data_IF_151327176730
#
_entry.id   IF_151327176730
#
_cell.length_a   1.000
_cell.length_b   1.000
_cell.length_c   1.000
_cell.angle_alpha   90.00
_cell.angle_beta   90.00
_cell.angle_gamma   90.00
#
_symmetry.space_group_name_H-M   'P 1'
#
loop_
_entity.id
_entity.type
_entity.pdbx_description
1 polymer ?
#
# COMPACT_ATOMS: atom_id res chain seq x y z
N UNK A 1 -11.99 22.91 7.50
CA UNK A 1 -11.50 22.12 8.60
C UNK A 1 -11.45 20.48 8.23
N UNK A 2 -9.78 20.28 8.54
CA UNK A 2 -9.09 19.17 8.10
C UNK A 2 -9.59 18.18 9.10
N UNK A 3 -10.79 17.16 8.75
CA UNK A 3 -10.67 16.17 9.65
C UNK A 3 -9.63 15.24 9.72
N UNK A 4 -9.55 15.15 10.73
CA UNK A 4 -8.24 14.06 10.81
C UNK A 4 -8.24 12.26 10.54
N UNK A 5 -7.68 12.19 9.73
CA UNK A 5 -8.46 11.11 9.28
C UNK A 5 -8.52 9.57 10.06
N UNK A 6 -7.51 9.67 11.17
CA UNK A 6 -7.14 8.69 11.77
C UNK A 6 -8.48 8.89 13.07
N UNK A 7 -8.54 10.31 13.41
CA UNK A 7 -10.06 10.43 14.53
C UNK A 7 -11.30 10.17 13.69
N UNK A 8 -11.36 10.14 12.75
CA UNK A 8 -12.81 9.92 12.20
C UNK A 8 -12.83 8.07 11.73
N UNK A 9 -11.47 7.49 11.41
CA UNK A 9 -11.72 6.16 11.47
C UNK A 9 -11.83 5.55 12.82
N UNK A 10 -11.44 5.74 13.97
CA UNK A 10 -10.79 5.62 15.31
C UNK A 10 -12.98 6.05 15.79
N UNK A 11 -13.69 6.96 15.50
CA UNK A 11 -14.72 7.24 15.95
C UNK A 11 -15.37 6.29 15.81
N UNK A 12 -15.73 5.73 13.90
CA UNK A 12 -16.43 4.77 13.40
C UNK A 12 -15.87 3.38 13.74
N UNK A 13 -14.58 3.10 14.20
CA UNK A 13 -14.17 1.79 14.85
C UNK A 13 -15.31 1.38 15.98
N UNK A 14 -15.25 2.69 16.97
CA UNK A 14 -15.46 2.18 18.16
C UNK A 14 -16.90 2.05 18.43
N UNK A 15 -17.94 2.75 17.32
CA UNK A 15 -19.10 2.37 16.84
C UNK A 15 -19.45 1.38 16.96
N UNK A 16 -18.61 0.47 15.52
CA UNK A 16 -18.81 -0.73 14.77
C UNK A 16 -18.58 -1.50 16.20
N UNK A 17 -17.65 -1.85 17.02
CA UNK A 17 -17.14 -2.33 17.69
C UNK A 17 -18.03 -2.60 18.95
N UNK A 18 -18.92 -1.41 19.17
CA UNK A 18 -19.95 -1.31 19.89
C UNK A 18 -21.35 -2.39 19.91
N UNK A 19 -21.40 -2.25 18.12
CA UNK A 19 -22.84 -2.72 17.49
C UNK A 19 -22.51 -4.22 17.23
N UNK A 20 -21.06 -4.12 17.11
CA UNK A 20 -20.68 -5.48 16.22
C UNK A 20 -21.71 -6.35 15.37
N UNK A 21 -23.00 -5.75 14.87
CA UNK A 21 -24.00 -6.51 14.03
C UNK A 21 -22.83 -6.91 13.00
N UNK A 22 -21.49 -7.05 12.11
CA UNK A 22 -20.91 -7.44 11.12
C UNK A 22 -19.99 -8.33 11.27
N UNK A 23 -19.92 -8.85 12.77
CA UNK A 23 -19.05 -9.54 13.11
C UNK A 23 -18.59 -10.89 12.17
N UNK A 24 -19.26 -11.50 11.17
CA UNK A 24 -19.17 -12.66 10.45
C UNK A 24 -19.32 -11.72 8.83
N UNK A 25 -18.68 -10.99 8.59
CA UNK A 25 -18.77 -10.20 7.38
C UNK A 25 -17.22 -10.38 6.95
N UNK A 26 -16.21 -9.97 7.49
CA UNK A 26 -14.72 -10.40 7.25
C UNK A 26 -13.99 -10.29 8.40
N UNK A 27 -12.39 -10.25 8.15
CA UNK A 27 -11.51 -11.12 8.53
C UNK A 27 -10.91 -9.44 9.31
N UNK A 28 -11.95 -7.94 9.08
CA UNK A 28 -11.76 -6.72 10.11
C UNK A 28 -12.63 -6.48 11.29
N UNK A 29 -13.68 -7.21 11.14
CA UNK A 29 -14.32 -7.56 12.46
C UNK A 29 -13.68 -8.43 13.72
N UNK A 30 -13.65 -9.60 13.30
CA UNK A 30 -12.40 -10.17 14.52
C UNK A 30 -11.23 -9.23 15.20
N UNK A 31 -10.70 -8.89 14.49
CA UNK A 31 -9.56 -7.25 14.74
C UNK A 31 -9.98 -6.51 15.47
N UNK A 32 -11.15 -6.05 15.05
CA UNK A 32 -11.50 -4.33 15.41
C UNK A 32 -11.60 -5.20 16.54
N UNK A 33 -12.71 -6.06 16.70
CA UNK A 33 -13.05 -6.74 18.60
C UNK A 33 -12.33 -7.09 19.42
N UNK A 34 -10.97 -7.62 18.97
CA UNK A 34 -9.77 -7.76 19.90
C UNK A 34 -9.48 -6.90 20.76
N UNK A 35 -9.36 -5.45 20.14
CA UNK A 35 -9.17 -4.21 20.39
C UNK A 35 -10.21 -3.48 21.54
N UNK A 36 -9.33 -3.21 22.81
CA UNK A 36 -10.40 -1.74 23.95
C UNK A 36 -10.04 -0.59 23.22
N UNK A 37 -9.23 -0.24 22.80
CA UNK A 37 -8.86 0.72 22.44
C UNK A 37 -8.13 0.84 21.14
N UNK A 38 -8.62 2.14 20.21
CA UNK A 38 -7.73 2.06 18.98
C UNK A 38 -6.40 2.87 19.00
N UNK A 39 -5.25 2.62 18.63
CA UNK A 39 -4.10 3.31 18.65
C UNK A 39 -4.21 3.73 17.08
N UNK A 40 -2.96 4.94 16.65
CA UNK A 40 -2.85 4.96 15.44
C UNK A 40 -2.71 3.67 14.50
N UNK A 41 -1.82 3.03 14.91
CA UNK A 41 -1.00 1.74 14.51
C UNK A 41 -2.37 0.55 14.76
N UNK A 42 -3.23 0.16 15.17
CA UNK A 42 -4.08 -0.42 15.04
C UNK A 42 -5.30 0.09 13.52
N UNK A 43 -5.36 0.98 13.76
CA UNK A 43 -6.33 1.77 12.86
C UNK A 43 -5.72 1.54 11.27
N UNK A 44 -4.01 1.81 11.22
CA UNK A 44 -3.24 1.65 10.18
C UNK A 44 -3.56 0.45 9.84
N UNK A 45 -3.25 -0.68 10.59
CA UNK A 45 -3.45 -2.70 10.67
C UNK A 45 -4.63 -2.46 9.97
N UNK A 46 -5.90 -2.29 10.49
CA UNK A 46 -7.17 -2.38 10.30
C UNK A 46 -8.19 -1.58 8.70
N UNK A 47 -7.23 -0.94 8.34
CA UNK A 47 -7.18 -0.15 7.46
C UNK A 47 -6.60 -0.85 5.99
N UNK A 48 -5.48 -1.55 6.23
CA UNK A 48 -5.03 -2.39 5.43
C UNK A 48 -5.20 -3.65 5.06
N UNK A 49 -6.36 -4.63 6.62
CA UNK A 49 -6.74 -5.43 6.50
C UNK A 49 -8.29 -5.61 5.49
N UNK A 50 -8.63 -4.03 5.60
CA UNK A 50 -10.32 -3.71 4.72
C UNK A 50 -10.00 -3.66 3.29
N UNK A 51 -10.34 -4.82 2.56
CA UNK A 51 -11.01 -5.06 0.90
C UNK A 51 -11.56 -4.09 0.13
N UNK A 52 -12.17 -3.08 1.27
CA UNK A 52 -13.32 -2.18 0.86
C UNK A 52 -14.26 -2.85 -0.41
N UNK A 53 -14.73 -4.32 0.69
CA UNK A 53 -15.79 -4.68 -0.39
C UNK A 53 -17.40 -4.28 -0.25
N UNK A 54 -17.39 -3.19 0.54
CA UNK A 54 -18.35 -2.20 1.34
C UNK A 54 -19.80 -3.04 1.88
N UNK A 55 -19.75 -4.75 1.84
CA UNK A 55 -20.93 -5.34 2.39
C UNK A 55 -21.76 -4.89 3.79
N UNK A 56 -20.52 -4.30 4.80
CA UNK A 56 -20.74 -3.64 5.87
C UNK A 56 -21.34 -2.31 5.95
N UNK A 57 -21.13 -1.55 4.62
CA UNK A 57 -22.08 -0.18 4.49
C UNK A 57 -23.15 -0.26 3.85
N UNK A 58 -23.48 -1.66 3.15
CA UNK A 58 -25.27 -1.71 2.70
C UNK A 58 -25.58 -2.37 3.72
N UNK A 59 -25.01 -3.23 4.87
CA UNK A 59 -26.25 -3.55 5.65
C UNK A 59 -26.00 -2.77 6.93
N UNK A 60 -25.43 -1.50 6.72
CA UNK A 60 -25.70 -0.76 8.15
C UNK A 60 -26.81 -0.02 8.31
N UNK A 61 -27.68 -0.16 9.30
CA UNK A 61 -28.92 0.93 9.45
C UNK A 61 -27.79 2.13 10.17
N UNK A 62 -26.70 2.33 10.05
CA UNK A 62 -26.15 3.71 10.80
C UNK A 62 -25.97 4.61 9.90
N UNK A 63 -25.76 4.07 8.59
CA UNK A 63 -25.17 4.96 7.57
C UNK A 63 -26.50 5.92 7.10
N UNK A 64 -25.83 7.19 6.09
CA UNK A 64 -26.34 8.26 6.06
C UNK A 64 -27.88 7.91 5.23
N UNK A 65 -29.05 8.47 5.87
CA UNK A 65 -29.11 9.53 6.43
C UNK A 65 -29.13 9.69 8.23
N UNK A 66 -29.02 8.77 8.92
CA UNK A 66 -28.16 8.56 10.53
C UNK A 66 -27.48 9.15 10.53
N UNK A 67 -27.64 9.75 11.97
CA UNK A 67 -26.89 10.66 12.79
C UNK A 67 -25.32 10.54 12.70
N UNK A 68 -25.06 9.67 12.53
CA UNK A 68 -24.01 8.37 12.55
C UNK A 68 -23.44 8.67 11.49
N UNK A 69 -23.63 8.81 10.03
CA UNK A 69 -23.38 8.68 8.94
C UNK A 69 -22.35 8.01 9.03
N UNK A 70 -22.63 6.47 9.29
CA UNK A 70 -21.09 5.46 9.19
C UNK A 70 -21.13 5.26 7.89
N UNK A 71 -19.54 5.02 7.55
CA UNK A 71 -18.98 4.74 6.41
C UNK A 71 -17.33 3.76 6.17
N UNK A 72 -17.35 2.90 7.43
CA UNK A 72 -16.09 2.51 7.67
C UNK A 72 -15.19 2.52 6.70
N UNK A 73 -15.54 1.59 5.75
CA UNK A 73 -14.98 0.84 4.58
C UNK A 73 -14.22 2.48 4.34
N UNK A 74 -14.88 3.39 3.73
CA UNK A 74 -14.40 4.51 3.19
C UNK A 74 -13.58 5.30 4.06
N UNK A 75 -13.51 5.48 5.40
CA UNK A 75 -12.59 6.04 6.37
C UNK A 75 -11.55 4.86 6.54
N UNK A 76 -11.40 4.11 6.49
CA UNK A 76 -10.25 3.02 6.23
C UNK A 76 -9.63 2.92 4.93
N UNK A 77 -10.03 3.06 3.86
CA UNK A 77 -9.61 3.38 2.59
C UNK A 77 -8.78 4.68 2.97
N UNK A 78 -9.44 5.65 3.30
CA UNK A 78 -8.63 7.16 3.39
C UNK A 78 -7.23 7.20 4.31
N UNK A 79 -7.23 6.39 5.32
CA UNK A 79 -6.08 6.00 6.23
C UNK A 79 -5.43 5.18 5.85
N UNK A 80 -5.40 4.51 4.61
CA UNK A 80 -4.98 3.09 3.88
C UNK A 80 -4.02 4.02 2.98
N UNK A 81 -4.23 4.80 2.37
CA UNK A 81 -4.07 5.80 1.24
C UNK A 81 -2.90 6.34 1.97
N UNK A 82 -3.52 7.02 2.62
CA UNK A 82 -2.61 7.81 3.43
C UNK A 82 -0.83 7.22 4.23
N UNK A 83 -1.37 5.83 4.45
CA UNK A 83 -0.84 5.02 4.93
C UNK A 83 0.77 4.27 4.06
N UNK A 84 0.35 3.87 2.77
CA UNK A 84 1.05 3.92 1.70
C UNK A 84 1.88 4.98 1.27
N UNK A 85 1.61 6.45 1.75
CA UNK A 85 2.20 7.30 1.54
C UNK A 85 3.69 7.22 2.50
N UNK A 86 3.50 6.89 3.72
CA UNK A 86 3.71 7.69 4.70
C UNK A 86 5.15 6.41 4.39
N UNK A 87 4.87 4.69 4.39
CA UNK A 87 5.44 3.70 4.49
C UNK A 87 6.32 3.82 3.27
N UNK A 88 6.11 4.10 2.35
CA UNK A 88 6.78 4.32 0.96
C UNK A 88 8.72 5.01 1.03
N UNK A 89 9.15 4.15 0.19
CA UNK A 89 10.30 4.92 -0.04
C UNK A 89 10.98 4.95 -1.52
N UNK A 90 11.32 5.67 -1.61
CA UNK A 90 11.59 6.85 -1.02
C UNK A 90 9.95 7.79 -0.56
N UNK A 91 9.76 8.55 0.53
CA UNK A 91 8.54 9.67 0.24
C UNK A 91 7.73 10.06 -0.28
N UNK A 92 9.10 11.00 -0.89
CA UNK A 92 8.77 11.36 -2.03
C UNK A 92 7.80 11.52 -3.01
N UNK A 93 8.93 10.03 -3.54
CA UNK A 93 7.68 9.39 -4.67
C UNK A 93 6.81 8.53 -4.50
N UNK A 94 6.49 8.15 -3.38
CA UNK A 94 4.82 7.85 -2.87
C UNK A 94 4.33 9.04 -2.74
N UNK A 95 4.62 10.32 -2.90
CA UNK A 95 3.66 11.56 -2.65
C UNK A 95 3.90 12.16 -3.98
N UNK A 96 4.56 11.74 -4.81
CA UNK A 96 4.44 12.41 -6.29
C UNK A 96 3.52 11.41 -6.89
N UNK A 97 3.88 9.96 -6.59
CA UNK A 97 2.68 9.01 -7.48
C UNK A 97 1.39 9.23 -6.79
N UNK A 98 0.58 9.38 -5.62
CA UNK A 98 -0.38 9.72 -5.48
C UNK A 98 -1.13 10.79 -6.12
N UNK A 99 -0.10 12.24 -6.42
CA UNK A 99 -0.54 13.77 -6.74
C UNK A 99 -0.66 13.25 -8.15
N UNK A 100 0.12 12.65 -9.01
CA UNK A 100 0.81 12.68 -10.42
C UNK A 100 0.72 11.52 -11.11
N UNK A 101 -0.06 10.40 -10.19
CA UNK A 101 0.11 8.88 -11.24
C UNK A 101 0.01 8.89 -12.46
N UNK A 102 -1.10 9.41 -13.06
CA UNK A 102 -1.01 9.02 -14.51
C UNK A 102 0.26 9.55 -15.36
N UNK A 103 0.84 10.98 -14.77
CA UNK A 103 2.01 12.00 -15.22
C UNK A 103 3.16 11.24 -15.37
N UNK A 104 3.78 10.06 -14.14
CA UNK A 104 4.53 9.22 -13.58
C UNK A 104 4.38 8.13 -14.48
N UNK A 105 3.32 7.07 -14.77
CA UNK A 105 3.26 6.23 -15.88
C UNK A 105 3.31 6.38 -17.12
N UNK A 106 2.69 7.72 -17.76
CA UNK A 106 2.92 8.18 -18.74
C UNK A 106 4.44 8.49 -19.20
N UNK A 107 5.13 8.92 -18.39
CA UNK A 107 6.42 9.22 -18.38
C UNK A 107 7.80 8.35 -18.42
N UNK A 108 7.50 7.37 -17.29
CA UNK A 108 7.80 5.85 -17.64
C UNK A 108 8.10 4.86 -18.62
N UNK A 109 6.57 5.10 -19.18
CA UNK A 109 6.38 4.47 -20.52
C UNK A 109 7.12 5.06 -22.01
N UNK A 110 7.33 6.42 -21.83
CA UNK A 110 7.92 7.02 -22.78
C UNK A 110 9.78 7.24 -22.74
N UNK A 111 10.00 6.66 -21.55
CA UNK A 111 11.18 6.59 -20.68
C UNK A 111 11.85 5.59 -21.32
N UNK A 112 11.11 4.30 -21.20
CA UNK A 112 11.76 3.13 -21.70
C UNK A 112 11.37 2.62 -23.45
N UNK A 113 10.32 3.34 -24.54
CA UNK A 113 10.59 3.76 -25.11
C UNK A 113 11.36 4.32 -26.18
N UNK A 114 12.32 5.09 -25.36
CA UNK A 114 13.25 6.72 -25.95
C UNK A 114 14.25 5.12 -25.39
N UNK A 115 14.42 4.76 -24.17
CA UNK A 115 16.30 3.82 -24.09
C UNK A 115 15.93 2.75 -24.77
N UNK A 116 14.36 1.80 -25.17
CA UNK A 116 14.95 0.63 -26.41
C UNK A 116 14.77 1.04 -27.89
N UNK A 117 14.31 2.45 -28.34
CA UNK A 117 14.88 2.62 -29.33
C UNK A 117 16.39 4.27 -29.35
N UNK A 118 17.00 4.42 -28.04
CA UNK A 118 18.55 4.60 -28.38
C UNK A 118 18.89 3.45 -28.11
N UNK A 119 18.96 2.40 -27.72
CA UNK A 119 19.84 1.01 -27.55
C UNK A 119 19.44 0.33 -29.03
N UNK A 120 18.70 -0.20 -29.80
CA UNK A 120 18.57 0.09 -31.15
C UNK A 120 18.83 1.04 -31.95
N UNK A 121 19.47 2.22 -32.01
CA UNK A 121 19.83 3.02 -32.70
C UNK A 121 21.50 3.09 -32.26
N UNK A 122 22.10 2.29 -31.35
CA UNK A 122 23.05 2.71 -30.81
C UNK A 122 23.75 1.13 -30.84
N UNK A 123 23.08 0.37 -31.24
CA UNK A 123 23.50 -1.11 -31.72
C UNK A 123 24.43 -1.26 -32.57
N UNK A 124 25.54 -1.56 -32.56
CA UNK A 124 26.46 -1.81 -33.58
C UNK A 124 26.01 -2.87 -34.51
N UNK A 125 26.08 -2.39 -36.05
CA UNK A 125 26.07 -3.45 -36.49
C UNK A 125 26.64 -4.57 -37.18
N UNK A 126 26.31 -5.77 -36.22
CA UNK A 126 27.53 -6.85 -36.52
C UNK A 126 26.89 -7.88 -35.40
N UNK A 127 26.42 -8.16 -34.65
CA UNK A 127 25.58 -9.08 -34.01
C UNK A 127 24.51 -10.26 -34.30
N UNK A 128 24.25 -10.83 -33.50
CA UNK A 128 23.40 -12.05 -33.93
C UNK A 128 22.06 -12.12 -32.97
N UNK A 129 20.74 -11.92 -33.03
CA UNK A 129 19.99 -12.34 -32.16
C UNK A 129 19.72 -11.35 -30.98
N UNK A 130 18.78 -11.30 -29.81
CA UNK A 130 18.82 -10.11 -28.94
C UNK A 130 19.72 -9.23 -28.24
N UNK A 131 20.76 -10.16 -28.17
CA UNK A 131 22.35 -9.60 -27.80
C UNK A 131 23.27 -8.58 -28.85
N UNK A 132 22.93 -8.53 -29.85
CA UNK A 132 23.16 -7.41 -30.78
C UNK A 132 22.52 -5.96 -31.03
N UNK A 133 21.31 -6.47 -29.92
CA UNK A 133 20.49 -5.00 -29.46
C UNK A 133 20.82 -4.36 -28.20
N UNK A 134 21.16 -5.29 -27.53
CA UNK A 134 21.43 -4.74 -25.76
C UNK A 134 22.70 -6.06 -25.86
N UNK A 135 23.95 -5.49 -25.07
CA UNK A 135 25.21 -6.24 -24.80
C UNK A 135 24.36 -7.04 -23.48
N UNK A 136 25.07 -8.03 -23.32
CA UNK A 136 24.60 -8.56 -21.56
C UNK A 136 24.84 -7.60 -20.06
N UNK A 137 26.38 -6.64 -20.65
CA UNK A 137 27.06 -6.14 -19.59
C UNK A 137 25.83 -5.21 -19.21
N UNK A 138 25.11 -4.43 -20.27
CA UNK A 138 23.69 -3.40 -21.03
C UNK A 138 23.16 -3.71 -20.19
N UNK A 139 22.32 -4.93 -20.54
CA UNK A 139 21.33 -5.77 -19.53
C UNK A 139 21.25 -5.52 -18.11
N UNK A 140 22.55 -6.09 -17.75
CA UNK A 140 23.13 -6.52 -16.37
C UNK A 140 23.51 -5.19 -15.37
N UNK A 141 23.22 -4.20 -15.97
CA UNK A 141 23.56 -2.51 -15.50
C UNK A 141 22.43 -1.67 -15.68
N UNK A 142 20.95 -2.56 -16.34
CA UNK A 142 20.27 -1.81 -16.56
C UNK A 142 18.73 -2.92 -15.18
N UNK A 143 19.16 -4.04 -15.61
CA UNK A 143 18.06 -4.95 -14.73
C UNK A 143 18.14 -5.18 -13.67
N UNK A 144 19.74 -5.25 -13.11
CA UNK A 144 19.98 -5.74 -12.08
C UNK A 144 19.48 -4.14 -10.76
N UNK A 145 19.81 -3.24 -10.79
CA UNK A 145 19.52 -2.20 -9.97
C UNK A 145 18.06 -2.05 -10.25
N UNK A 146 17.22 -2.55 -11.19
CA UNK A 146 15.71 -1.88 -11.82
C UNK A 146 15.10 -2.93 -10.33
N UNK A 147 15.72 -4.38 -9.87
CA UNK A 147 14.74 -5.24 -9.81
C UNK A 147 15.57 -5.23 -7.97
N UNK A 148 16.86 -4.96 -7.46
CA UNK A 148 17.21 -4.73 -6.50
C UNK A 148 16.84 -3.00 -5.65
N UNK A 149 16.59 -2.29 -6.24
CA UNK A 149 15.76 -1.07 -5.50
C UNK A 149 14.02 -1.26 -5.13
N UNK A 150 13.37 -1.82 -5.76
CA UNK A 150 12.18 -2.57 -5.23
C UNK A 150 12.25 -3.09 -4.12
N UNK A 151 13.25 -4.01 -4.10
CA UNK A 151 13.62 -5.15 -3.07
C UNK A 151 13.70 -4.19 -1.63
N UNK A 152 14.94 -3.41 -2.09
CA UNK A 152 14.97 -2.48 -0.92
C UNK A 152 13.88 -1.52 -0.09
N UNK A 153 13.20 -1.06 -1.26
CA UNK A 153 12.23 -0.36 -1.04
C UNK A 153 10.90 -1.05 -0.09
N UNK A 154 10.81 -1.70 -0.40
CA UNK A 154 9.72 -3.09 0.02
C UNK A 154 10.25 -3.33 1.67
N UNK A 155 11.46 -3.56 1.53
CA UNK A 155 12.27 -4.32 2.86
C UNK A 155 12.11 -2.59 3.81
N UNK A 156 12.46 -1.26 3.42
CA UNK A 156 12.28 -0.41 4.37
C UNK A 156 10.61 0.01 4.63
N UNK A 157 10.16 -0.26 3.44
CA UNK A 157 8.70 0.27 3.90
C UNK A 157 7.90 -1.03 5.14
N UNK A 158 8.01 -1.97 4.76
CA UNK A 158 7.78 -3.63 5.75
C UNK A 158 8.10 -3.14 7.13
N UNK A 159 9.65 -2.59 7.64
CA UNK A 159 9.80 -2.33 8.45
C UNK A 159 9.53 -1.32 9.47
N UNK A 160 8.99 -0.34 8.72
CA UNK A 160 9.03 0.89 9.16
C UNK A 160 6.95 0.60 9.18
N UNK A 161 6.39 0.07 8.35
CA UNK A 161 5.21 -0.56 8.54
C UNK A 161 4.63 -1.52 10.01
N UNK A 162 5.88 -2.06 10.08
CA UNK A 162 6.04 -3.56 11.35
C UNK A 162 6.40 -2.76 12.66
N UNK A 163 6.75 -1.46 13.08
CA UNK A 163 7.35 -0.55 13.59
C UNK A 163 5.93 0.31 14.34
N UNK A 164 5.47 0.61 13.00
CA UNK A 164 3.90 1.74 13.39
C UNK A 164 3.15 0.68 14.00
N UNK A 165 2.63 -0.63 13.74
CA UNK A 165 1.52 -1.33 14.05
C UNK A 165 1.78 -2.23 15.36
N UNK A 166 2.57 -1.56 16.32
CA UNK A 166 3.27 -2.46 17.16
C UNK A 166 3.58 -4.01 17.21
N UNK A 167 3.99 -4.46 15.74
CA UNK A 167 4.79 -5.84 15.59
C UNK A 167 5.79 -5.88 16.49
N UNK A 168 5.96 -7.15 17.04
CA UNK A 168 6.58 -7.80 17.72
C UNK A 168 8.20 -8.19 16.78
N UNK A 169 9.64 -7.98 17.64
CA UNK A 169 10.44 -7.90 16.94
C UNK A 169 10.87 -10.06 16.23
N UNK A 170 11.00 -9.91 15.29
CA UNK A 170 11.15 -10.83 14.61
C UNK A 170 12.38 -11.24 14.79
N UNK A 171 12.32 -12.89 15.91
CA UNK A 171 13.09 -13.94 15.39
C UNK A 171 13.61 -14.95 14.93
N UNK A 172 14.82 -15.69 14.84
CA UNK A 172 14.42 -16.57 13.30
C UNK A 172 13.88 -17.75 14.37
N UNK A 173 13.32 -17.68 15.35
CA UNK A 173 12.55 -19.07 15.83
C UNK A 173 11.08 -18.75 15.26
N UNK A 174 10.52 -17.62 14.98
CA UNK A 174 9.58 -17.72 14.51
C UNK A 174 9.85 -18.51 12.59
N UNK A 175 10.79 -18.70 11.90
CA UNK A 175 10.83 -19.13 10.79
C UNK A 175 10.52 -20.37 10.36
N UNK A 176 11.00 -21.26 12.24
CA UNK A 176 11.13 -22.71 12.66
C UNK A 176 9.59 -23.36 12.64
N UNK A 177 9.00 -22.64 12.93
CA UNK A 177 7.54 -23.07 12.97
C UNK A 177 6.19 -22.89 12.14
N UNK A 178 7.01 -22.75 11.40
CA UNK A 178 5.49 -22.81 10.45
C UNK A 178 5.88 -23.89 9.20
#
# INVERSE_FOLDING_TARGET
MQIDLLQEARRQAEICNACRYCEGYCSVFPALQAERAFSDGDLTQLANLCHNCRGCYYACEYTAPHEFELNLPQALADVRQDSWEEFAFPRAAGKAFQKKGLAIVLATVLGFALLFWAARALAAAGGEGFYAVLSHNAMVAIFLPAFLFPLFSIAIGLRRYWQTVGGAPVRLSHLRGA
#
